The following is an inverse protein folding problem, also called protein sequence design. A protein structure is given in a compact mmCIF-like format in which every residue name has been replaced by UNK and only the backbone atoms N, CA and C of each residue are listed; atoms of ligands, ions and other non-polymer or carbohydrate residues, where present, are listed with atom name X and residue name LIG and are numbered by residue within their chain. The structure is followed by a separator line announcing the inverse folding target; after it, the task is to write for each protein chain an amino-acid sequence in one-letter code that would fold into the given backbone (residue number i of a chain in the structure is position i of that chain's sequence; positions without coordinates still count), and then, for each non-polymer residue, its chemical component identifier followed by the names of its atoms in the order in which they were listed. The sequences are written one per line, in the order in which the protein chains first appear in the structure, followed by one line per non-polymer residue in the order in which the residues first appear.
data_IF_805958313219
#
_entry.id   IF_805958313219
#
_cell.length_a   1.000
_cell.length_b   1.000
_cell.length_c   1.000
_cell.angle_alpha   90.00
_cell.angle_beta   90.00
_cell.angle_gamma   90.00
#
_symmetry.space_group_name_H-M   'P 1'
#
loop_
_entity.id
_entity.type
_entity.pdbx_description
1 polymer ?
#
# COMPACT_ATOMS: atom_id res chain seq x y z
N UNK A 1 -38.44 -12.09 -28.85
CA UNK A 1 -37.90 -13.39 -28.86
C UNK A 1 -37.28 -14.14 -27.50
N UNK A 2 -37.64 -15.11 -26.79
CA UNK A 2 -37.15 -15.62 -25.96
C UNK A 2 -36.79 -16.77 -26.27
N UNK A 3 -35.64 -17.68 -25.54
CA UNK A 3 -35.61 -19.10 -25.67
C UNK A 3 -34.00 -19.13 -26.02
N UNK A 4 -32.92 -19.75 -25.42
CA UNK A 4 -32.71 -20.95 -25.22
C UNK A 4 -31.63 -20.70 -23.78
N UNK A 5 -31.90 -21.17 -22.24
CA UNK A 5 -32.22 -22.74 -22.25
C UNK A 5 -31.02 -23.50 -22.17
N UNK A 6 -30.10 -23.10 -21.33
CA UNK A 6 -28.94 -23.80 -20.40
C UNK A 6 -29.18 -25.06 -19.47
N UNK A 7 -29.66 -25.93 -20.21
CA UNK A 7 -29.60 -26.95 -19.73
C UNK A 7 -28.72 -27.61 -18.83
N UNK A 8 -28.61 -27.37 -17.34
CA UNK A 8 -28.14 -27.68 -16.98
C UNK A 8 -27.64 -29.43 -17.06
N UNK A 9 -26.86 -29.77 -17.38
CA UNK A 9 -26.41 -31.35 -17.19
C UNK A 9 -26.05 -32.02 -15.82
N UNK A 10 -27.14 -32.55 -15.65
CA UNK A 10 -27.11 -33.27 -14.03
C UNK A 10 -25.81 -33.67 -13.91
N UNK A 11 -25.08 -33.30 -13.50
CA UNK A 11 -23.72 -33.96 -12.86
C UNK A 11 -24.60 -33.99 -11.11
N UNK A 12 -23.95 -35.11 -10.63
CA UNK A 12 -24.41 -34.99 -9.37
C UNK A 12 -24.02 -34.35 -8.18
N UNK A 13 -24.43 -33.95 -7.40
CA UNK A 13 -24.19 -32.01 -6.29
C UNK A 13 -23.12 -32.63 -6.16
N UNK A 14 -21.92 -31.53 -5.84
CA UNK A 14 -20.35 -32.14 -5.87
C UNK A 14 -20.00 -32.38 -4.58
N UNK A 15 -20.78 -32.17 -3.44
CA UNK A 15 -21.14 -32.75 -2.29
C UNK A 15 -21.24 -33.90 -2.60
N UNK A 16 -21.90 -34.75 -2.82
CA UNK A 16 -21.94 -36.60 -2.78
C UNK A 16 -20.78 -37.35 -3.59
N UNK A 17 -20.31 -36.33 -4.36
CA UNK A 17 -19.26 -36.97 -5.32
C UNK A 17 -17.84 -36.96 -4.20
N UNK A 18 -17.93 -35.95 -3.27
CA UNK A 18 -16.76 -35.61 -2.64
C UNK A 18 -16.73 -36.50 -1.08
N UNK A 19 -18.18 -36.68 -0.72
CA UNK A 19 -18.58 -37.66 0.03
C UNK A 19 -17.96 -39.04 -0.27
N UNK A 20 -18.67 -39.28 -1.21
CA UNK A 20 -18.16 -40.98 -1.72
C UNK A 20 -16.36 -41.40 -1.90
N UNK A 21 -15.99 -40.03 -2.89
CA UNK A 21 -14.56 -40.31 -2.81
C UNK A 21 -13.75 -40.10 -1.40
N UNK A 22 -14.33 -39.76 -0.38
CA UNK A 22 -13.48 -39.35 0.85
C UNK A 22 -13.78 -40.77 1.69
N UNK A 23 -15.24 -41.42 2.06
CA UNK A 23 -15.62 -42.70 2.14
C UNK A 23 -14.78 -43.67 1.21
N UNK A 24 -14.64 -43.52 -0.10
CA UNK A 24 -13.86 -44.74 -0.79
C UNK A 24 -12.22 -44.44 -0.02
N UNK A 25 -11.60 -43.68 0.03
CA UNK A 25 -10.19 -43.20 0.83
C UNK A 25 -10.12 -43.75 2.09
N UNK A 26 -11.04 -44.20 2.95
CA UNK A 26 -11.67 -44.43 4.14
C UNK A 26 -11.43 -43.15 5.32
N UNK A 27 -11.28 -42.13 4.83
CA UNK A 27 -12.11 -41.07 5.36
C UNK A 27 -13.71 -40.66 5.93
N UNK A 28 -13.36 -40.29 7.04
CA UNK A 28 -14.99 -39.63 7.72
C UNK A 28 -15.57 -38.79 7.32
N UNK A 29 -15.81 -38.58 6.31
CA UNK A 29 -16.59 -37.70 5.72
C UNK A 29 -18.39 -37.19 5.86
N UNK A 30 -18.60 -36.45 6.36
CA UNK A 30 -20.03 -36.20 6.36
C UNK A 30 -20.32 -34.76 5.62
N UNK A 31 -21.76 -35.21 5.11
CA UNK A 31 -22.36 -34.41 3.89
C UNK A 31 -22.89 -32.68 4.72
N UNK A 32 -23.12 -32.70 5.78
CA UNK A 32 -23.46 -31.54 6.30
C UNK A 32 -22.05 -30.31 6.24
N UNK A 33 -21.19 -31.45 6.68
CA UNK A 33 -20.25 -30.42 6.94
C UNK A 33 -19.06 -29.52 5.70
N UNK A 34 -19.04 -30.88 4.53
CA UNK A 34 -18.96 -30.34 2.88
C UNK A 34 -20.33 -29.32 2.47
N UNK A 35 -21.40 -29.72 2.79
CA UNK A 35 -22.17 -28.51 2.42
C UNK A 35 -21.97 -27.15 3.33
N UNK A 36 -21.59 -27.20 4.76
CA UNK A 36 -20.95 -25.89 5.20
C UNK A 36 -19.99 -25.10 4.59
N UNK A 37 -18.90 -26.21 4.34
CA UNK A 37 -17.66 -25.88 3.43
C UNK A 37 -17.91 -24.88 1.96
N UNK A 38 -18.86 -25.29 1.51
CA UNK A 38 -19.24 -25.25 0.44
C UNK A 38 -19.86 -24.05 0.26
N UNK A 39 -20.91 -23.37 1.41
CA UNK A 39 -21.61 -22.23 1.48
C UNK A 39 -20.49 -20.89 2.32
N UNK A 40 -19.65 -21.38 2.80
CA UNK A 40 -18.80 -20.65 3.05
C UNK A 40 -17.84 -19.89 1.81
N UNK A 41 -17.62 -20.65 1.00
CA UNK A 41 -16.89 -20.59 -0.21
C UNK A 41 -18.08 -19.98 -0.96
N UNK A 42 -19.04 -19.98 -1.60
CA UNK A 42 -19.91 -19.32 -2.43
C UNK A 42 -20.56 -18.26 -2.60
N UNK A 43 -19.86 -17.58 -1.46
CA UNK A 43 -20.00 -15.81 -1.86
C UNK A 43 -18.76 -15.35 -2.69
N UNK A 44 -19.02 -14.89 -3.36
CA UNK A 44 -18.47 -14.48 -4.55
C UNK A 44 -18.55 -13.04 -4.05
N UNK A 45 -17.16 -11.94 -3.95
CA UNK A 45 -17.72 -10.93 -3.50
C UNK A 45 -18.98 -9.72 -4.40
N UNK A 46 -19.58 -9.54 -3.72
CA UNK A 46 -20.56 -8.69 -4.24
C UNK A 46 -19.63 -7.25 -5.38
N UNK A 47 -20.15 -7.32 -6.63
CA UNK A 47 -20.24 -5.94 -7.06
C UNK A 47 -20.10 -4.99 -6.26
N UNK A 48 -20.62 -4.63 -5.03
CA UNK A 48 -20.33 -3.76 -4.19
C UNK A 48 -19.37 -3.33 -3.56
N UNK A 49 -18.87 -4.26 -3.09
CA UNK A 49 -17.50 -4.44 -2.40
C UNK A 49 -16.47 -4.48 -3.62
N UNK A 50 -16.17 -4.58 -4.66
CA UNK A 50 -15.61 -4.41 -5.78
C UNK A 50 -15.36 -3.02 -5.85
N UNK A 51 -16.45 -2.05 -5.84
CA UNK A 51 -17.15 -0.85 -5.86
C UNK A 51 -16.13 -0.17 -4.89
N UNK A 52 -16.44 -0.52 -3.91
CA UNK A 52 -15.81 -0.09 -2.28
C UNK A 52 -14.56 0.03 -2.10
N UNK A 53 -13.66 -1.18 -3.11
CA UNK A 53 -12.17 -0.89 -3.30
C UNK A 53 -11.94 -0.60 -3.98
N UNK A 54 -12.47 0.19 -5.26
CA UNK A 54 -12.54 0.99 -5.88
C UNK A 54 -12.20 2.56 -5.81
N UNK A 55 -13.39 3.19 -4.79
CA UNK A 55 -13.41 4.08 -4.20
C UNK A 55 -12.32 4.46 -3.16
N UNK A 56 -11.90 3.49 -2.53
CA UNK A 56 -10.65 3.51 -1.63
C UNK A 56 -9.45 4.10 -2.55
N UNK A 57 -9.44 3.63 -3.67
CA UNK A 57 -8.24 3.44 -3.97
C UNK A 57 -8.01 4.67 -4.99
N UNK A 58 -9.24 5.23 -5.53
CA UNK A 58 -9.83 6.42 -6.11
C UNK A 58 -9.29 7.61 -5.14
N UNK A 59 -9.82 7.47 -3.86
CA UNK A 59 -9.80 8.35 -2.62
C UNK A 59 -8.26 8.60 -2.20
N UNK A 60 -7.52 7.48 -2.09
CA UNK A 60 -5.72 7.42 -1.84
C UNK A 60 -5.10 8.10 -3.23
N UNK A 61 -5.56 7.91 -4.33
CA UNK A 61 -4.88 8.33 -5.43
C UNK A 61 -5.18 10.24 -5.66
N UNK A 62 -6.47 10.52 -5.21
CA UNK A 62 -6.73 11.71 -4.94
C UNK A 62 -5.95 12.60 -3.81
N UNK A 63 -5.67 12.10 -2.81
CA UNK A 63 -4.89 12.39 -1.70
C UNK A 63 -3.80 12.58 -2.16
N UNK A 64 -2.58 11.62 -3.16
CA UNK A 64 -1.67 11.94 -3.48
C UNK A 64 -1.53 12.86 -4.60
N UNK A 65 -2.19 13.32 -5.40
CA UNK A 65 -2.06 14.26 -6.56
C UNK A 65 -2.61 15.65 -5.59
N UNK A 66 -3.57 15.84 -4.32
CA UNK A 66 -3.38 16.95 -3.56
C UNK A 66 -2.27 17.29 -3.10
N UNK A 67 -1.52 16.26 -2.64
CA UNK A 67 -0.30 16.35 -2.15
C UNK A 67 1.13 16.66 -2.56
N UNK A 68 1.35 16.09 -3.52
CA UNK A 68 1.85 16.63 -5.23
C UNK A 68 1.67 18.07 -5.41
N UNK A 69 0.83 18.67 -5.51
CA UNK A 69 0.37 19.86 -5.53
C UNK A 69 0.83 20.69 -4.48
N UNK A 70 0.49 20.37 -3.19
CA UNK A 70 0.96 21.58 -2.48
C UNK A 70 2.29 21.41 -2.20
N UNK A 71 3.13 20.41 -2.53
CA UNK A 71 4.50 19.97 -2.31
C UNK A 71 5.28 20.70 -3.49
N UNK A 72 4.34 21.13 -4.61
CA UNK A 72 5.12 22.02 -5.64
C UNK A 72 4.98 23.51 -5.24
N UNK A 73 4.20 24.00 -4.41
CA UNK A 73 4.30 25.40 -4.20
C UNK A 73 4.64 25.76 -3.00
N UNK A 74 4.64 24.86 -2.40
CA UNK A 74 6.26 24.75 -0.98
C UNK A 74 7.33 25.01 -1.26
N UNK A 75 7.99 23.85 -2.29
CA UNK A 75 9.05 23.91 -3.36
C UNK A 75 9.33 24.83 -3.71
N UNK A 76 8.45 25.80 -4.06
CA UNK A 76 8.70 27.27 -4.99
C UNK A 76 8.51 27.94 -3.72
N UNK A 77 8.50 28.01 -1.97
CA UNK A 77 9.21 28.87 -1.22
C UNK A 77 10.34 29.00 -0.60
N UNK A 78 10.63 27.50 -0.72
CA UNK A 78 11.97 27.79 0.02
C UNK A 78 13.22 27.76 -1.15
N UNK A 79 14.21 28.27 -1.06
CA UNK A 79 15.22 28.40 -1.59
C UNK A 79 16.63 27.11 -1.28
N UNK A 80 17.03 27.31 -2.00
CA UNK A 80 18.56 26.09 -1.63
C UNK A 80 18.80 26.40 -1.14
N UNK A 81 19.44 27.63 -0.60
CA UNK A 81 20.29 27.95 0.60
C UNK A 81 19.85 28.01 2.02
N UNK A 82 18.45 27.88 2.34
CA UNK A 82 17.56 27.58 2.85
C UNK A 82 17.46 26.27 3.75
N UNK A 83 17.09 25.39 2.83
CA UNK A 83 17.31 23.81 2.30
C UNK A 83 18.46 23.38 3.36
N UNK A 84 19.65 23.96 2.69
CA UNK A 84 21.33 23.59 2.90
C UNK A 84 21.56 23.98 4.23
N UNK A 85 20.91 25.30 4.58
CA UNK A 85 20.76 25.35 6.51
C UNK A 85 20.17 24.53 6.61
N UNK A 86 19.05 24.28 6.61
CA UNK A 86 18.32 23.18 7.55
C UNK A 86 19.04 21.63 7.44
N UNK A 87 19.65 21.17 6.32
CA UNK A 87 20.74 20.13 6.11
C UNK A 87 21.22 20.07 7.35
N UNK A 88 22.32 21.41 7.37
CA UNK A 88 22.92 21.53 8.79
C UNK A 88 22.69 21.24 9.83
N UNK A 89 21.66 21.99 10.45
CA UNK A 89 21.28 22.07 11.58
C UNK A 89 20.71 20.95 11.90
N UNK A 90 20.10 19.76 11.24
CA UNK A 90 19.93 18.41 11.23
C UNK A 90 21.00 17.57 11.76
N UNK A 91 22.17 17.78 10.68
CA UNK A 91 23.50 17.15 11.09
C UNK A 91 23.82 17.16 12.85
N UNK A 92 23.93 18.62 12.92
CA UNK A 92 23.76 19.29 14.42
C UNK A 92 23.34 18.45 15.41
N UNK A 93 21.77 18.37 15.14
CA UNK A 93 21.02 17.76 16.01
C UNK A 93 21.22 16.53 16.11
N UNK A 94 21.71 15.56 15.21
CA UNK A 94 21.90 14.39 15.66
C UNK A 94 23.11 13.58 15.81
N UNK A 95 23.75 14.72 15.49
CA UNK A 95 25.72 14.55 16.48
C UNK A 95 25.19 14.73 17.99
N UNK A 96 24.66 15.70 18.46
CA UNK A 96 24.43 16.05 19.69
C UNK A 96 23.35 14.73 20.43
N UNK A 97 22.33 14.35 19.80
CA UNK A 97 21.80 13.26 20.31
C UNK A 97 22.22 12.26 20.43
N UNK A 98 22.97 11.92 19.44
CA UNK A 98 24.14 10.36 19.21
C UNK A 98 25.23 10.59 20.59
N UNK A 99 25.41 11.63 20.89
CA UNK A 99 26.43 11.98 21.41
C UNK A 99 25.95 11.59 23.12
N UNK A 100 24.42 12.54 23.38
CA UNK A 100 24.49 12.79 25.14
C UNK A 100 23.09 12.29 25.38
N UNK A 101 22.27 11.08 24.24
CA UNK A 101 21.10 10.70 24.87
C UNK A 101 21.42 9.34 25.45
N UNK A 102 20.79 8.91 26.64
CA UNK A 102 20.92 7.69 27.18
C UNK A 102 20.10 6.39 26.64
N UNK A 103 19.11 6.67 26.00
CA UNK A 103 18.33 5.75 25.99
C UNK A 103 18.78 5.73 24.30
N UNK A 104 19.80 5.07 23.34
CA UNK A 104 20.05 5.25 21.88
C UNK A 104 19.44 4.12 21.04
N UNK A 105 18.47 3.81 21.34
CA UNK A 105 17.49 2.94 20.66
C UNK A 105 16.14 4.00 20.23
N UNK A 106 15.95 4.53 21.12
CA UNK A 106 14.71 5.47 20.92
C UNK A 106 15.04 6.50 20.35
N UNK A 107 15.95 6.97 20.63
CA UNK A 107 17.13 8.14 19.75
C UNK A 107 17.15 8.01 18.30
N UNK A 108 17.74 6.94 17.90
CA UNK A 108 17.97 6.07 16.77
C UNK A 108 16.42 6.30 16.21
N UNK A 109 14.99 5.47 16.73
CA UNK A 109 13.54 5.60 15.93
C UNK A 109 13.43 6.93 15.98
N UNK A 110 13.69 7.88 16.56
CA UNK A 110 13.16 9.26 16.36
C UNK A 110 13.97 9.90 14.88
N UNK A 111 15.25 9.57 15.16
CA UNK A 111 16.36 10.25 14.08
C UNK A 111 15.73 9.57 12.48
N UNK A 112 15.78 8.16 12.46
CA UNK A 112 15.03 7.57 11.57
C UNK A 112 13.71 8.02 10.83
N UNK A 113 12.62 8.10 11.76
CA UNK A 113 11.36 8.81 11.36
C UNK A 113 11.17 10.29 10.98
N UNK A 114 12.35 11.27 11.45
CA UNK A 114 12.66 12.34 10.76
C UNK A 114 13.23 12.41 9.35
N UNK A 115 13.97 11.48 9.60
CA UNK A 115 15.10 11.19 8.30
C UNK A 115 14.10 11.14 7.07
N UNK A 116 13.44 10.00 7.61
CA UNK A 116 12.06 9.43 6.30
C UNK A 116 11.08 10.52 5.98
N UNK A 117 10.38 10.77 6.45
CA UNK A 117 9.54 11.89 6.71
C UNK A 117 9.23 13.63 6.22
N UNK A 118 11.03 14.22 6.78
CA UNK A 118 11.03 15.39 6.56
C UNK A 118 12.12 15.77 5.77
N UNK A 119 13.45 15.40 6.27
CA UNK A 119 15.01 15.21 5.29
C UNK A 119 14.92 14.75 4.23
N UNK A 120 14.41 13.62 3.83
CA UNK A 120 14.33 13.12 2.26
C UNK A 120 13.61 13.57 1.68
N UNK A 121 12.68 14.75 1.38
CA UNK A 121 12.00 15.53 0.94
C UNK A 121 12.87 16.78 0.70
N UNK A 122 13.59 17.39 1.68
CA UNK A 122 14.45 18.68 1.26
C UNK A 122 15.72 18.43 0.82
N UNK A 123 16.28 16.67 0.91
CA UNK A 123 17.27 16.53 -0.10
C UNK A 123 17.06 15.88 -1.50
N UNK A 124 15.75 15.58 -1.83
CA UNK A 124 15.32 15.43 -2.83
C UNK A 124 15.20 16.64 -3.96
N UNK A 125 14.17 17.97 -3.25
CA UNK A 125 14.26 18.99 -3.70
C UNK A 125 15.95 19.41 -4.40
N UNK A 126 17.06 19.41 -3.43
CA UNK A 126 17.95 19.71 -3.70
C UNK A 126 18.75 18.77 -4.94
N UNK A 127 18.26 17.59 -5.14
CA UNK A 127 18.59 16.96 -6.18
C UNK A 127 17.96 17.27 -7.58
N UNK A 128 17.16 17.53 -7.38
CA UNK A 128 16.05 17.78 -8.32
C UNK A 128 16.33 19.11 -8.85
N UNK A 129 16.61 20.11 -8.07
CA UNK A 129 17.39 21.45 -8.96
C UNK A 129 18.50 21.52 -8.96
N UNK A 130 19.62 20.48 -8.40
CA UNK A 130 20.97 20.39 -9.14
C UNK A 130 20.76 19.58 -10.46
N UNK A 131 20.06 18.73 -10.87
CA UNK A 131 19.53 18.15 -12.13
C UNK A 131 19.12 19.46 -13.15
N UNK A 132 18.33 20.40 -12.53
CA UNK A 132 17.86 21.11 -13.70
C UNK A 132 19.18 22.32 -14.16
N UNK A 133 20.02 22.69 -13.18
CA UNK A 133 21.35 23.49 -13.60
C UNK A 133 21.87 23.07 -14.23
N UNK A 134 22.22 21.13 -14.33
CA UNK A 134 23.23 21.24 -15.21
C UNK A 134 22.81 21.23 -16.69
N UNK A 135 21.27 20.52 -16.39
CA UNK A 135 21.06 20.43 -18.05
C UNK A 135 20.90 21.95 -18.92
N UNK A 136 20.38 23.14 -18.08
CA UNK A 136 20.37 24.39 -18.63
C UNK A 136 21.89 24.84 -19.17
N UNK A 137 23.09 24.08 -19.14
CA UNK A 137 24.28 24.61 -18.98
C UNK A 137 24.99 23.74 -19.85
N UNK A 138 24.16 22.55 -20.57
CA UNK A 138 24.34 22.11 -21.81
C UNK A 138 23.60 22.39 -22.94
N UNK A 139 23.03 23.26 -23.16
CA UNK A 139 22.36 24.26 -24.00
C UNK A 139 22.79 25.15 -24.58
#
# INVERSE_FOLDING_TARGET
MLREGLVHEQQPPVVDETVSLGKTRGLEVNKDDIQELVKEHGQEPTTDELMGLHYEQELEVMGEISSAEEEKKAEESLTSNEIREMCKMWETVKHSVEKHHANKAAAVRAMNRFNDNAMSHFRQILKRRQKQVSLDKVE
#
